data_IF_522666520736
#
_entry.id   IF_522666520736
#
_cell.length_a   1.000
_cell.length_b   1.000
_cell.length_c   1.000
_cell.angle_alpha   90.00
_cell.angle_beta   90.00
_cell.angle_gamma   90.00
#
_symmetry.space_group_name_H-M   'P 1'
#
loop_
_entity.id
_entity.type
_entity.pdbx_description
1 polymer ?
#
# COMPACT_ATOMS: atom_id res chain seq x y z
N UNK A 1 18.60 -23.09 -30.76
CA UNK A 1 19.30 -22.15 -30.24
C UNK A 1 18.75 -20.84 -30.04
N UNK A 2 18.56 -20.21 -31.13
CA UNK A 2 17.88 -18.67 -30.78
C UNK A 2 17.11 -18.43 -30.20
N UNK A 3 16.04 -19.52 -29.92
CA UNK A 3 14.43 -19.28 -29.68
C UNK A 3 14.39 -19.33 -27.84
N UNK A 4 15.41 -19.99 -27.68
CA UNK A 4 16.29 -19.98 -25.82
C UNK A 4 16.62 -18.75 -25.51
N UNK A 5 17.86 -18.09 -26.64
CA UNK A 5 18.47 -16.80 -26.45
C UNK A 5 17.25 -15.73 -26.15
N UNK A 6 16.22 -15.59 -27.00
CA UNK A 6 15.18 -14.94 -27.04
C UNK A 6 14.28 -14.90 -26.02
N UNK A 7 13.97 -16.19 -26.23
CA UNK A 7 13.04 -16.28 -24.37
C UNK A 7 13.92 -15.94 -23.11
N UNK A 8 15.07 -16.12 -22.93
CA UNK A 8 16.11 -16.43 -22.04
C UNK A 8 16.00 -14.05 -21.43
N UNK A 9 16.27 -13.64 -22.91
CA UNK A 9 16.32 -12.44 -22.77
C UNK A 9 14.86 -11.66 -22.08
N UNK A 10 13.66 -12.08 -22.72
CA UNK A 10 12.45 -12.15 -22.43
C UNK A 10 12.37 -12.37 -21.16
N UNK A 11 12.59 -13.20 -20.72
CA UNK A 11 12.36 -13.22 -19.27
C UNK A 11 12.60 -12.45 -18.04
N UNK A 12 14.20 -11.78 -18.81
CA UNK A 12 15.11 -10.80 -17.82
C UNK A 12 15.37 -10.94 -16.39
N UNK A 13 15.22 -12.39 -16.14
CA UNK A 13 15.48 -12.52 -14.87
C UNK A 13 14.12 -13.29 -13.64
N UNK A 14 13.06 -12.79 -14.84
CA UNK A 14 11.39 -13.16 -14.32
C UNK A 14 11.17 -15.17 -14.25
N UNK A 15 10.30 -15.70 -13.41
CA UNK A 15 10.07 -16.54 -13.53
C UNK A 15 8.62 -17.12 -14.89
N UNK A 16 8.38 -16.17 -15.02
CA UNK A 16 7.32 -16.15 -16.38
C UNK A 16 6.98 -15.03 -16.81
N UNK A 17 6.44 -15.16 -17.88
CA UNK A 17 5.99 -13.85 -18.96
C UNK A 17 4.75 -14.36 -19.88
N UNK A 18 3.88 -13.52 -19.99
CA UNK A 18 2.74 -12.98 -21.15
C UNK A 18 2.92 -13.48 -22.36
N UNK A 19 2.64 -14.59 -23.13
CA UNK A 19 3.07 -14.74 -24.87
C UNK A 19 2.73 -13.23 -25.15
N UNK A 20 1.35 -12.52 -24.78
CA UNK A 20 0.90 -11.17 -25.59
C UNK A 20 1.34 -10.03 -24.53
N UNK A 21 2.06 -10.33 -23.91
CA UNK A 21 2.28 -8.53 -22.85
C UNK A 21 3.91 -9.34 -22.33
N UNK A 22 5.22 -8.90 -22.80
CA UNK A 22 5.70 -9.90 -22.40
C UNK A 22 6.58 -9.09 -21.30
N UNK A 23 5.96 -7.91 -20.56
CA UNK A 23 6.24 -7.03 -19.52
C UNK A 23 5.51 -7.31 -18.47
N UNK A 24 4.64 -8.04 -18.54
CA UNK A 24 3.59 -8.95 -17.73
C UNK A 24 4.01 -10.00 -16.83
N UNK A 25 3.69 -10.82 -15.68
CA UNK A 25 4.13 -11.81 -14.90
C UNK A 25 2.69 -12.02 -14.48
N UNK A 26 2.83 -13.75 -14.67
CA UNK A 26 1.51 -14.34 -14.32
C UNK A 26 1.89 -14.03 -12.29
N UNK A 27 0.57 -14.01 -12.05
CA UNK A 27 0.15 -13.39 -10.44
C UNK A 27 -1.46 -14.13 -10.27
N UNK A 28 -1.03 -14.32 -9.09
CA UNK A 28 -3.16 -14.78 -8.42
C UNK A 28 -3.63 -13.35 -8.39
N UNK A 29 -4.73 -13.56 -8.92
CA UNK A 29 -5.27 -12.50 -8.70
C UNK A 29 -6.01 -11.84 -7.70
N UNK A 30 -6.55 -11.37 -6.98
CA UNK A 30 -7.29 -10.84 -5.97
C UNK A 30 -8.85 -11.25 -6.31
N UNK A 31 -8.81 -10.83 -7.65
CA UNK A 31 -10.31 -10.88 -8.18
C UNK A 31 -10.64 -12.59 -8.89
N UNK A 32 -10.59 -13.07 -8.40
CA UNK A 32 -10.63 -14.86 -8.88
C UNK A 32 -12.36 -15.15 -8.82
N UNK A 33 -12.80 -14.44 -10.00
CA UNK A 33 -14.08 -14.44 -9.95
C UNK A 33 -14.62 -16.19 -10.89
N UNK A 34 -13.30 -17.13 -11.39
CA UNK A 34 -13.51 -18.43 -11.72
C UNK A 34 -13.88 -19.51 -10.45
N UNK A 35 -12.82 -18.56 -9.79
CA UNK A 35 -11.79 -19.52 -7.61
C UNK A 35 -11.26 -21.04 -8.36
N UNK A 36 -10.79 -21.10 -9.40
CA UNK A 36 -9.96 -21.79 -10.05
C UNK A 36 -8.58 -21.87 -9.54
N UNK A 37 -8.08 -20.69 -8.79
CA UNK A 37 -6.65 -19.84 -8.44
C UNK A 37 -5.77 -19.78 -9.76
N UNK A 38 -6.23 -19.57 -10.98
CA UNK A 38 -5.74 -19.69 -12.67
C UNK A 38 -5.03 -18.35 -12.28
N UNK A 39 -3.67 -18.19 -12.16
CA UNK A 39 -2.95 -17.25 -12.64
C UNK A 39 -3.33 -16.49 -14.24
N UNK A 40 -3.49 -14.97 -13.72
CA UNK A 40 -3.63 -14.00 -14.49
C UNK A 40 -2.12 -12.95 -15.02
N UNK A 41 -2.09 -12.37 -16.06
CA UNK A 41 -1.12 -11.86 -16.74
C UNK A 41 -1.45 -10.01 -15.96
N UNK A 42 -0.39 -10.07 -14.88
CA UNK A 42 -1.02 -8.24 -14.33
C UNK A 42 0.63 -8.18 -14.40
N UNK A 43 0.26 -6.81 -13.00
CA UNK A 43 1.33 -5.79 -12.54
C UNK A 43 1.04 -5.60 -11.44
N UNK A 44 1.65 -5.74 -10.29
CA UNK A 44 1.56 -5.07 -9.00
C UNK A 44 1.80 -3.68 -8.88
N UNK A 45 0.99 -2.95 -8.54
CA UNK A 45 0.80 -1.84 -8.66
C UNK A 45 1.18 -1.34 -6.79
N UNK A 46 2.10 -0.64 -6.87
CA UNK A 46 2.16 0.26 -5.41
C UNK A 46 2.36 1.32 -5.51
N UNK A 47 1.85 2.18 -4.87
CA UNK A 47 1.38 3.94 -4.47
C UNK A 47 1.38 4.35 -3.28
N UNK A 48 2.33 5.01 -3.14
CA UNK A 48 2.94 6.25 -2.16
C UNK A 48 1.41 7.35 -1.95
N UNK A 49 0.72 7.42 -0.74
CA UNK A 49 -0.08 8.04 -0.29
C UNK A 49 0.40 8.68 1.03
N UNK A 50 -0.46 10.12 0.88
CA UNK A 50 -0.17 11.20 2.46
C UNK A 50 -1.61 12.02 2.28
N UNK A 51 -2.21 11.82 3.03
CA UNK A 51 -3.72 12.65 3.26
C UNK A 51 -4.55 12.25 2.32
N UNK A 52 -4.63 11.11 2.22
CA UNK A 52 -5.10 10.46 1.09
C UNK A 52 -5.67 11.35 0.10
N UNK A 53 -4.37 11.49 -0.79
CA UNK A 53 -3.30 11.90 -1.81
C UNK A 53 -2.73 10.73 -2.42
N UNK A 54 -2.33 10.86 -3.28
CA UNK A 54 -1.28 9.64 -3.74
C UNK A 54 -0.12 10.74 -4.38
N UNK A 55 0.93 10.42 -4.01
CA UNK A 55 2.04 10.84 -3.87
C UNK A 55 2.91 10.44 -5.26
N UNK A 56 3.06 9.15 -5.15
CA UNK A 56 3.89 8.41 -6.20
C UNK A 56 3.11 6.97 -6.62
N UNK A 57 3.50 6.47 -7.40
CA UNK A 57 2.90 5.55 -7.57
C UNK A 57 3.91 4.50 -8.49
N UNK A 58 4.27 3.13 -8.68
CA UNK A 58 5.07 2.33 -9.54
C UNK A 58 4.33 0.93 -9.99
N UNK A 59 4.74 0.60 -10.92
CA UNK A 59 4.44 -0.82 -11.51
C UNK A 59 5.78 -1.58 -11.59
N UNK A 60 5.83 -2.87 -10.94
CA UNK A 60 6.02 -3.75 -10.67
C UNK A 60 5.58 -5.40 -11.09
N UNK A 61 6.48 -5.90 -12.37
CA UNK A 61 6.44 -7.26 -12.74
C UNK A 61 6.28 -8.38 -11.61
N UNK A 62 6.69 -8.14 -10.09
CA UNK A 62 7.13 -9.13 -8.88
C UNK A 62 5.41 -9.48 -8.38
N UNK A 63 5.31 -10.35 -8.54
CA UNK A 63 4.19 -11.17 -7.81
C UNK A 63 3.89 -10.64 -6.27
N UNK A 64 5.78 -10.87 -5.67
CA UNK A 64 5.11 -10.21 -4.29
C UNK A 64 5.99 -8.89 -3.59
N UNK A 65 4.97 -8.57 -2.73
CA UNK A 65 5.81 -7.02 -2.82
C UNK A 65 7.26 -6.64 -2.13
N UNK A 66 7.59 -8.01 -1.32
CA UNK A 66 8.96 -7.97 -0.87
C UNK A 66 10.43 -6.94 -1.25
N UNK A 67 10.39 -7.61 -2.81
CA UNK A 67 11.25 -6.77 -3.75
C UNK A 67 10.88 -5.01 -4.14
N UNK A 68 9.57 -5.07 -3.38
CA UNK A 68 9.13 -3.64 -4.74
C UNK A 68 9.49 -2.69 -3.81
N UNK A 69 10.05 -2.66 -2.30
CA UNK A 69 10.05 -1.53 -1.12
C UNK A 69 11.43 -0.45 -2.09
N UNK A 70 12.06 -1.39 -1.56
CA UNK A 70 13.90 -0.58 -2.76
C UNK A 70 14.04 0.11 -3.53
N UNK A 71 13.27 -0.17 -4.66
CA UNK A 71 12.88 0.62 -5.95
C UNK A 71 11.84 1.22 -6.16
N UNK A 72 10.99 0.89 -5.03
CA UNK A 72 10.09 2.05 -4.74
C UNK A 72 10.53 3.76 -4.11
N UNK A 73 11.03 3.67 -3.33
CA UNK A 73 12.05 4.57 -2.21
C UNK A 73 12.66 5.08 -3.23
N UNK A 74 13.57 4.30 -4.11
CA UNK A 74 15.17 5.46 -5.25
C UNK A 74 14.25 5.70 -5.96
N UNK A 75 13.24 5.57 -6.65
CA UNK A 75 12.56 5.94 -7.60
C UNK A 75 11.52 7.29 -6.67
N UNK A 76 11.14 7.91 -5.69
CA UNK A 76 10.64 8.73 -5.21
C UNK A 76 11.58 9.59 -4.69
N UNK A 77 11.26 10.68 -5.92
CA UNK A 77 12.24 12.07 -5.71
C UNK A 77 11.78 13.14 -4.50
N UNK A 78 10.22 12.81 -3.71
CA UNK A 78 9.84 13.65 -2.44
C UNK A 78 10.37 13.05 -1.25
N UNK A 79 11.01 12.18 -1.38
CA UNK A 79 11.28 10.76 0.30
C UNK A 79 11.77 11.80 1.06
N UNK A 80 12.23 12.67 0.63
CA UNK A 80 13.01 13.95 1.61
C UNK A 80 12.19 14.43 2.75
N UNK A 81 10.87 14.25 2.07
CA UNK A 81 9.35 15.12 2.89
C UNK A 81 8.87 14.55 3.76
N UNK A 82 9.22 13.45 3.90
CA UNK A 82 8.99 12.55 5.11
C UNK A 82 9.70 11.82 5.84
N UNK A 83 9.29 11.74 6.93
CA UNK A 83 10.47 11.46 7.97
C UNK A 83 9.93 9.64 8.32
N UNK A 84 8.55 9.34 7.95
CA UNK A 84 7.91 8.09 8.12
C UNK A 84 7.32 7.07 7.21
N UNK A 85 8.12 5.80 7.11
CA UNK A 85 7.79 5.14 6.20
C UNK A 85 6.48 4.01 6.45
N UNK A 86 5.37 3.85 6.14
CA UNK A 86 4.23 2.88 6.76
C UNK A 86 4.11 1.86 5.47
N UNK A 87 4.23 0.62 5.85
CA UNK A 87 3.98 -0.60 5.06
C UNK A 87 3.32 -1.52 5.10
N UNK A 88 2.49 -2.35 4.35
CA UNK A 88 1.80 -3.60 4.78
C UNK A 88 2.77 -4.95 5.27
N UNK A 89 2.45 -5.88 5.84
CA UNK A 89 3.19 -6.64 6.26
C UNK A 89 3.59 -7.39 5.03
N UNK A 90 3.50 -7.51 3.91
CA UNK A 90 3.75 -7.95 2.58
C UNK A 90 5.47 -7.56 2.08
N UNK A 91 5.84 -6.18 3.08
CA UNK A 91 7.04 -5.56 2.54
C UNK A 91 8.11 -6.10 4.06
N UNK A 92 7.09 -6.64 4.86
CA UNK A 92 7.81 -7.31 6.40
C UNK A 92 9.28 -8.40 5.79
N UNK A 93 10.22 -7.58 5.23
CA UNK A 93 11.16 -9.16 5.05
C UNK A 93 12.79 -8.56 6.07
N UNK A 94 13.80 -9.59 6.25
CA UNK A 94 14.90 -9.19 6.84
C UNK A 94 15.89 -8.12 5.71
N UNK A 95 15.77 -8.34 4.55
CA UNK A 95 16.11 -7.76 3.42
C UNK A 95 16.11 -6.45 3.68
N UNK A 96 14.50 -5.95 3.67
CA UNK A 96 13.97 -4.52 3.44
C UNK A 96 14.47 -3.97 4.76
N UNK A 97 14.50 -4.64 6.14
CA UNK A 97 14.76 -3.92 7.47
C UNK A 97 15.87 -3.54 7.29
N UNK A 98 17.12 -4.29 6.89
CA UNK A 98 18.50 -4.26 6.92
C UNK A 98 18.61 -2.74 5.70
N UNK A 99 18.15 -3.02 4.77
CA UNK A 99 18.12 -1.79 3.84
C UNK A 99 17.39 -0.51 4.31
N UNK A 100 16.85 -0.55 5.26
CA UNK A 100 15.63 0.17 5.71
C UNK A 100 16.48 1.25 6.83
N UNK A 101 17.46 0.53 7.23
CA UNK A 101 18.01 0.48 8.51
C UNK A 101 19.56 0.98 8.20
N UNK A 102 20.06 0.79 7.34
CA UNK A 102 21.16 0.88 6.33
C UNK A 102 21.22 2.37 5.52
N UNK A 103 20.09 2.32 4.89
CA UNK A 103 19.63 3.57 3.85
C UNK A 103 19.03 4.84 3.87
N UNK A 104 18.12 4.18 4.64
CA UNK A 104 17.12 5.45 5.37
C UNK A 104 17.21 5.63 7.44
N UNK A 105 17.86 5.42 7.74
CA UNK A 105 18.41 5.79 9.10
C UNK A 105 17.70 6.84 9.81
N UNK A 106 17.50 7.93 8.86
CA UNK A 106 16.94 9.10 9.03
C UNK A 106 15.32 9.11 9.25
N UNK A 107 14.79 7.90 8.70
CA UNK A 107 13.48 7.56 8.83
C UNK A 107 12.78 6.39 9.76
N UNK A 108 11.54 6.80 10.38
CA UNK A 108 11.25 5.95 10.76
C UNK A 108 10.01 4.70 9.99
N UNK A 109 10.65 3.77 10.18
CA UNK A 109 9.56 2.53 9.72
C UNK A 109 8.36 2.60 10.26
N UNK A 110 7.28 1.82 9.93
CA UNK A 110 5.75 0.74 10.72
C UNK A 110 5.54 -0.33 9.49
N UNK A 111 6.20 -1.19 9.62
CA UNK A 111 6.31 -2.16 8.94
C UNK A 111 5.86 -3.62 9.54
N UNK A 112 4.90 -4.08 9.83
CA UNK A 112 5.23 -5.04 10.58
C UNK A 112 5.63 -6.62 9.47
N UNK A 113 6.50 -7.50 10.04
CA UNK A 113 6.44 -9.09 9.95
C UNK A 113 5.29 -9.74 9.21
N UNK A 114 5.52 -10.75 8.69
CA UNK A 114 4.56 -11.39 7.79
C UNK A 114 3.58 -12.04 9.00
N UNK A 115 4.29 -12.52 10.12
CA UNK A 115 3.87 -13.32 11.73
C UNK A 115 3.42 -12.46 12.41
N UNK A 116 3.06 -10.91 12.21
CA UNK A 116 2.95 -10.44 13.46
C UNK A 116 1.51 -10.16 13.73
N UNK A 117 0.52 -10.62 12.95
CA UNK A 117 -0.46 -10.59 13.27
C UNK A 117 -1.17 -11.75 13.97
N UNK A 118 -0.42 -12.67 13.11
CA UNK A 118 -1.08 -14.25 13.18
C UNK A 118 -0.19 -14.53 15.09
N UNK A 119 0.60 -13.94 15.03
CA UNK A 119 1.26 -14.10 16.70
C UNK A 119 0.65 -13.33 17.47
N UNK A 120 -0.43 -12.53 17.15
CA UNK A 120 -1.11 -12.02 18.11
C UNK A 120 -1.92 -12.51 18.87
N UNK A 121 -2.69 -13.56 17.94
CA UNK A 121 -4.23 -14.20 18.24
C UNK A 121 -3.83 -15.40 19.06
N UNK A 122 -4.81 -15.35 19.99
CA UNK A 122 -5.15 -16.08 21.33
C UNK A 122 -4.73 -17.85 21.20
N UNK A 123 -4.97 -18.39 19.32
CA UNK A 123 -4.79 -19.43 19.09
C UNK A 123 -3.38 -19.69 18.73
N UNK A 124 -2.63 -18.81 18.33
CA UNK A 124 -0.91 -18.93 18.40
C UNK A 124 -0.47 -18.95 19.96
N UNK A 125 -0.69 -18.02 20.66
CA UNK A 125 -0.34 -17.79 21.79
C UNK A 125 -0.55 -19.17 22.89
N UNK A 126 -1.48 -20.02 22.71
CA UNK A 126 -1.80 -21.01 23.60
C UNK A 126 -1.35 -22.14 23.01
N UNK A 127 -0.37 -22.46 21.74
CA UNK A 127 -0.28 -22.79 20.82
C UNK A 127 0.85 -23.88 21.68
N UNK A 128 0.25 -25.16 21.85
CA UNK A 128 1.21 -25.82 22.43
C UNK A 128 2.86 -26.35 21.85
N UNK A 129 2.81 -26.38 20.57
CA UNK A 129 3.96 -26.47 19.16
C UNK A 129 5.07 -25.48 18.99
N UNK A 130 4.51 -24.31 19.67
CA UNK A 130 5.41 -23.20 19.90
C UNK A 130 6.37 -22.80 20.70
N UNK A 131 7.73 -23.31 20.81
CA UNK A 131 8.84 -22.70 21.61
C UNK A 131 8.95 -21.56 22.48
N UNK A 132 8.50 -20.54 21.94
CA UNK A 132 8.24 -19.09 22.55
C UNK A 132 7.34 -19.11 23.68
N UNK A 133 6.30 -19.99 23.44
CA UNK A 133 5.19 -20.21 24.24
C UNK A 133 5.43 -21.02 25.67
N UNK A 134 6.72 -21.68 25.61
CA UNK A 134 7.15 -22.61 26.89
C UNK A 134 7.88 -21.56 27.48
N UNK A 135 7.96 -22.42 29.01
CA UNK A 135 8.75 -21.69 30.00
C UNK A 135 10.19 -22.53 30.35
N UNK A 136 11.42 -21.11 30.41
CA UNK A 136 12.62 -21.24 29.57
C UNK A 136 13.18 -20.59 31.37
N UNK A 137 13.76 -22.59 31.70
CA UNK A 137 14.76 -21.84 32.69
C UNK A 137 16.15 -21.33 32.97
N UNK A 138 16.61 -20.29 33.16
CA UNK A 138 17.78 -19.95 32.70
C UNK A 138 19.08 -20.70 33.55
N UNK A 139 18.79 -20.67 34.35
CA UNK A 139 19.74 -21.65 35.23
C UNK A 139 20.40 -22.61 35.10
N UNK A 140 19.07 -23.60 34.41
CA UNK A 140 19.06 -25.07 34.10
C UNK A 140 19.56 -25.11 32.73
N UNK A 141 19.37 -24.00 32.26
CA UNK A 141 19.01 -24.11 30.26
C UNK A 141 18.18 -25.41 29.75
N UNK A 142 16.96 -24.98 29.90
CA UNK A 142 16.01 -26.57 29.40
C UNK A 142 14.59 -24.95 29.36
N UNK A 143 14.10 -25.83 28.41
CA UNK A 143 12.74 -25.47 28.22
C UNK A 143 11.36 -26.70 29.24
N UNK A 144 10.62 -25.86 29.60
CA UNK A 144 9.55 -26.84 29.56
C UNK A 144 8.12 -26.80 29.00
N UNK A 145 7.34 -27.85 28.32
CA UNK A 145 6.18 -28.00 28.19
C UNK A 145 5.09 -27.65 28.71
N UNK A 146 3.81 -27.36 28.14
CA UNK A 146 2.89 -27.33 29.12
C UNK A 146 2.27 -28.75 29.84
N UNK A 147 2.98 -29.64 29.57
CA UNK A 147 2.88 -30.86 29.99
C UNK A 147 4.31 -31.73 31.53
N UNK A 148 5.06 -30.06 31.89
CA UNK A 148 6.27 -30.57 32.44
C UNK A 148 7.32 -31.10 31.68
N UNK A 149 7.13 -31.38 30.28
CA UNK A 149 8.31 -32.20 29.91
C UNK A 149 9.42 -31.10 29.68
N UNK A 150 10.81 -31.93 30.29
CA UNK A 150 11.86 -31.26 30.41
C UNK A 150 12.83 -31.11 29.04
N UNK A 151 13.10 -30.42 27.99
CA UNK A 151 13.76 -30.21 26.80
C UNK A 151 14.83 -29.72 27.47
N UNK A 152 16.10 -29.94 27.11
CA UNK A 152 17.87 -29.42 27.17
C UNK A 152 17.90 -29.19 25.67
N UNK A 153 18.83 -28.47 25.50
CA UNK A 153 19.44 -28.27 24.31
C UNK A 153 20.03 -29.62 23.86
N UNK A 154 20.01 -29.88 22.59
CA UNK A 154 20.54 -31.23 22.05
C UNK A 154 21.38 -31.11 21.15
N UNK A 155 21.35 -30.01 19.57
CA UNK A 155 22.43 -29.77 19.20
C UNK A 155 21.35 -29.10 18.13
N UNK A 156 22.47 -28.27 17.48
CA UNK A 156 21.69 -27.02 16.37
C UNK A 156 21.37 -28.26 14.92
N UNK A 157 20.06 -28.38 14.72
CA UNK A 157 19.74 -28.93 13.71
C UNK A 157 20.01 -28.29 12.76
N UNK A 158 20.66 -28.88 11.12
CA UNK A 158 20.63 -27.92 9.84
C UNK A 158 19.49 -28.83 8.85
N UNK A 159 18.38 -28.06 9.04
CA UNK A 159 17.32 -28.51 7.98
C UNK A 159 17.41 -27.68 6.65
N UNK A 160 18.04 -28.32 5.36
CA UNK A 160 18.46 -27.66 4.32
C UNK A 160 16.96 -27.25 3.87
N UNK A 161 16.51 -25.79 3.34
CA UNK A 161 15.33 -25.73 2.81
C UNK A 161 15.78 -26.15 1.29
N UNK A 162 14.48 -27.49 0.95
CA UNK A 162 13.68 -28.02 -0.11
C UNK A 162 13.87 -27.05 -1.12
N UNK A 163 14.11 -25.98 -1.35
CA UNK A 163 14.21 -24.19 -2.35
C UNK A 163 15.92 -23.86 -2.70
N UNK A 164 16.36 -23.40 -1.03
CA UNK A 164 17.29 -23.18 -1.08
C UNK A 164 18.72 -23.92 -0.33
N UNK A 165 18.22 -24.59 -0.09
CA UNK A 165 19.42 -25.62 0.67
C UNK A 165 20.07 -25.24 1.39
N UNK A 166 19.70 -24.17 2.56
CA UNK A 166 20.49 -23.64 3.72
C UNK A 166 19.52 -23.63 4.57
N UNK A 167 20.06 -23.73 5.57
CA UNK A 167 19.36 -23.68 7.24
C UNK A 167 19.69 -22.67 7.96
N UNK A 168 18.53 -21.52 8.25
CA UNK A 168 18.56 -19.97 8.39
C UNK A 168 18.20 -19.91 9.72
N UNK A 169 19.35 -20.02 11.05
CA UNK A 169 19.10 -19.39 12.23
C UNK A 169 19.85 -18.03 11.69
N UNK A 170 18.90 -16.95 11.47
CA UNK A 170 19.16 -15.22 11.36
C UNK A 170 19.28 -14.86 12.45
N UNK A 171 19.96 -14.84 13.36
CA UNK A 171 20.27 -13.50 14.83
C UNK A 171 19.45 -12.12 14.28
N UNK A 172 19.71 -11.13 13.51
CA UNK A 172 19.71 -10.32 12.75
C UNK A 172 18.14 -10.21 12.42
N UNK A 173 17.63 -11.49 11.65
CA UNK A 173 16.43 -11.29 11.51
C UNK A 173 15.37 -11.27 13.01
N UNK A 174 15.77 -11.95 14.20
CA UNK A 174 15.59 -11.72 15.47
C UNK A 174 15.36 -10.25 15.84
N UNK A 175 16.65 -10.09 15.77
CA UNK A 175 16.73 -8.50 16.22
C UNK A 175 15.88 -7.49 15.48
N UNK A 176 15.70 -7.68 14.24
CA UNK A 176 14.90 -6.74 13.71
C UNK A 176 13.37 -6.86 13.58
N UNK A 177 13.32 -8.15 13.99
CA UNK A 177 11.66 -8.90 14.25
C UNK A 177 11.16 -7.76 15.79
N UNK A 178 12.13 -7.71 16.71
CA UNK A 178 11.55 -7.72 17.97
C UNK A 178 11.83 -5.89 18.05
N UNK A 179 12.64 -5.10 17.25
CA UNK A 179 12.74 -3.68 17.13
C UNK A 179 11.70 -3.68 16.23
N UNK A 180 10.63 -3.80 15.22
CA UNK A 180 10.06 -3.81 14.62
C UNK A 180 8.52 -3.74 15.38
N UNK A 181 8.48 -4.97 15.96
CA UNK A 181 7.45 -5.11 17.14
C UNK A 181 7.07 -4.47 18.37
N UNK A 182 8.43 -3.74 18.64
CA UNK A 182 8.96 -2.37 19.88
C UNK A 182 7.63 -1.42 19.35
N UNK A 183 8.48 -0.81 18.27
CA UNK A 183 7.51 0.44 17.15
C UNK A 183 6.39 0.16 17.16
N UNK A 184 6.13 -0.76 16.57
CA UNK A 184 4.44 -1.00 16.44
C UNK A 184 3.58 -1.52 17.53
N UNK A 185 3.96 -1.70 18.54
CA UNK A 185 3.06 -1.80 20.04
C UNK A 185 3.23 -0.67 20.99
N UNK A 186 3.79 0.18 20.47
CA UNK A 186 3.89 2.03 21.15
C UNK A 186 2.67 2.32 20.99
N UNK A 187 1.93 3.20 21.53
CA UNK A 187 0.55 3.65 21.29
C UNK A 187 0.92 4.48 19.83
N UNK A 188 1.99 5.48 19.81
CA UNK A 188 2.19 6.24 18.91
C UNK A 188 2.40 5.53 17.46
N UNK A 189 3.14 4.23 17.20
CA UNK A 189 3.60 3.38 16.64
C UNK A 189 1.96 2.59 16.34
N UNK A 190 1.02 2.26 17.12
CA UNK A 190 -0.40 1.62 16.13
C UNK A 190 -0.90 2.67 15.90
N UNK A 191 -1.04 3.99 16.64
CA UNK A 191 -2.40 4.31 16.08
C UNK A 191 -1.42 5.05 14.78
N UNK A 192 -0.08 5.23 14.02
CA UNK A 192 0.46 5.75 13.14
C UNK A 192 0.11 4.66 11.93
N UNK A 193 0.81 3.32 12.23
CA UNK A 193 0.15 1.97 11.56
C UNK A 193 -1.47 2.07 11.60
N UNK A 194 -2.43 2.48 11.99
CA UNK A 194 -4.02 2.19 12.01
C UNK A 194 -4.29 3.51 10.72
N UNK A 195 -3.55 4.59 10.80
CA UNK A 195 -3.74 5.67 9.54
C UNK A 195 -3.60 4.98 8.34
N UNK A 196 -3.07 4.19 8.15
CA UNK A 196 -2.42 3.15 6.50
C UNK A 196 -4.37 2.78 6.20
N UNK A 197 -5.02 2.48 7.15
CA UNK A 197 -6.39 2.27 6.78
C UNK A 197 -6.98 3.18 5.79
N UNK A 198 -6.66 4.34 6.83
CA UNK A 198 -7.80 5.55 6.02
C UNK A 198 -7.36 6.33 5.02
N UNK A 199 -5.61 6.35 5.04
CA UNK A 199 -5.03 6.97 3.42
C UNK A 199 -5.02 5.75 2.26
N UNK A 200 -4.40 4.57 2.80
CA UNK A 200 -4.07 3.84 1.56
C UNK A 200 -5.35 3.27 1.02
N UNK A 201 -6.14 2.28 1.89
CA UNK A 201 -7.49 1.40 1.46
C UNK A 201 -8.33 2.32 0.66
N UNK A 202 -8.48 3.82 1.12
CA UNK A 202 -9.81 4.38 0.33
C UNK A 202 -9.08 4.85 -1.50
N UNK A 203 -8.02 4.87 -1.43
CA UNK A 203 -7.33 5.58 -2.42
C UNK A 203 -7.22 4.14 -3.61
N UNK A 204 -6.94 3.09 -3.45
CA UNK A 204 -7.19 1.97 -3.80
C UNK A 204 -8.92 1.13 -4.16
N UNK A 205 -9.55 1.46 -3.16
CA UNK A 205 -11.16 1.67 -3.14
C UNK A 205 -11.79 2.71 -4.50
N UNK A 206 -11.09 3.33 -4.23
CA UNK A 206 -11.54 4.47 -5.15
C UNK A 206 -11.54 4.23 -6.59
N UNK A 207 -10.47 3.84 -7.11
CA UNK A 207 -9.48 3.28 -8.36
C UNK A 207 -10.68 2.38 -9.20
N UNK A 208 -11.64 1.48 -7.84
CA UNK A 208 -11.93 -0.22 -8.72
C UNK A 208 -12.80 0.64 -8.67
N UNK A 209 -13.84 1.02 -7.76
CA UNK A 209 -15.19 0.86 -7.96
C UNK A 209 -15.66 2.38 -8.06
N UNK A 210 -15.13 3.45 -8.29
CA UNK A 210 -15.35 4.38 -8.79
C UNK A 210 -15.04 5.35 -10.24
N UNK A 211 -13.74 4.47 -10.61
CA UNK A 211 -13.06 4.81 -11.64
C UNK A 211 -12.87 3.26 -12.54
N UNK A 212 -13.89 2.14 -11.89
CA UNK A 212 -14.58 1.28 -12.64
C UNK A 212 -13.11 -0.14 -13.14
N UNK A 213 -11.47 1.05 -12.65
CA UNK A 213 -10.13 0.29 -12.74
C UNK A 213 -10.06 -1.15 -12.09
N UNK A 214 -10.68 -2.21 -12.18
CA UNK A 214 -10.37 -3.78 -12.13
C UNK A 214 -9.31 -3.98 -12.60
N UNK A 215 -9.54 -3.68 -14.19
CA UNK A 215 -8.44 -4.10 -15.25
C UNK A 215 -7.92 -3.29 -16.08
N UNK A 216 -7.00 -3.46 -16.56
CA UNK A 216 -5.97 -2.67 -17.49
C UNK A 216 -6.13 -2.91 -18.91
N UNK A 217 -7.11 -2.61 -19.61
CA UNK A 217 -7.09 -2.70 -21.09
C UNK A 217 -5.90 -2.28 -22.34
N UNK A 218 -4.86 -2.12 -21.77
CA UNK A 218 -3.64 -1.55 -22.17
C UNK A 218 -2.54 -2.84 -22.01
N UNK A 219 -1.95 -3.15 -23.17
CA UNK A 219 -0.61 -4.49 -22.70
C UNK A 219 0.74 -3.15 -22.72
N UNK A 220 1.77 -3.94 -22.18
CA UNK A 220 3.26 -3.08 -21.95
C UNK A 220 2.71 -2.72 -20.99
N UNK A 221 4.02 -2.38 -19.92
CA UNK A 221 4.41 -1.60 -18.65
C UNK A 221 3.90 0.35 -19.22
N UNK A 222 4.48 0.59 -19.62
CA UNK A 222 4.59 1.99 -19.72
C UNK A 222 3.25 2.29 -20.27
N UNK A 223 2.30 1.66 -21.39
CA UNK A 223 1.14 2.14 -21.44
C UNK A 223 0.58 2.36 -20.56
N UNK A 224 0.19 0.96 -19.79
CA UNK A 224 -0.35 0.66 -18.55
C UNK A 224 -0.01 1.62 -17.39
N UNK A 225 1.16 2.39 -17.10
CA UNK A 225 1.56 3.53 -16.77
C UNK A 225 1.20 4.86 -16.45
N UNK A 226 0.81 4.78 -18.18
CA UNK A 226 0.03 6.00 -18.00
C UNK A 226 -1.41 5.90 -17.88
N UNK A 227 -2.31 5.03 -17.82
CA UNK A 227 -3.41 4.74 -17.44
C UNK A 227 -3.46 4.92 -16.25
N UNK A 228 -2.68 4.51 -15.52
CA UNK A 228 -2.84 4.61 -13.91
C UNK A 228 -2.66 5.62 -13.47
N UNK A 229 -1.43 5.88 -14.12
CA UNK A 229 -1.29 7.95 -13.68
C UNK A 229 -1.82 8.63 -13.71
N UNK A 230 -3.12 8.53 -15.10
CA UNK A 230 -4.02 9.85 -15.11
C UNK A 230 -5.01 9.43 -14.35
N UNK A 231 -5.67 7.81 -13.90
CA UNK A 231 -6.26 7.79 -13.02
C UNK A 231 -6.39 8.58 -11.40
N UNK A 232 -4.90 8.23 -11.03
CA UNK A 232 -4.66 8.62 -10.37
C UNK A 232 -4.25 10.57 -9.84
N UNK A 233 -4.11 10.81 -10.93
CA UNK A 233 -3.95 11.91 -11.13
C UNK A 233 -5.69 12.88 -11.54
N UNK A 234 -6.19 12.55 -11.87
CA UNK A 234 -7.64 12.69 -12.12
C UNK A 234 -8.49 12.51 -10.47
N UNK A 235 -8.01 11.42 -9.54
CA UNK A 235 -8.38 11.16 -8.08
C UNK A 235 -7.59 12.61 -7.32
N UNK A 236 -6.56 12.99 -7.54
CA UNK A 236 -5.96 13.63 -6.61
C UNK A 236 -6.45 15.08 -7.26
N UNK A 237 -7.04 15.10 -8.13
CA UNK A 237 -7.88 16.85 -8.73
C UNK A 237 -9.19 16.62 -8.54
N UNK A 238 -10.06 16.09 -8.70
CA UNK A 238 -11.50 15.39 -7.64
C UNK A 238 -11.30 15.82 -6.38
N UNK A 239 -10.32 15.49 -5.76
CA UNK A 239 -10.41 15.44 -4.07
C UNK A 239 -9.85 16.76 -4.08
N UNK A 240 -8.77 17.25 -4.48
CA UNK A 240 -8.54 18.97 -4.14
C UNK A 240 -9.73 19.73 -4.56
N UNK A 241 -10.25 19.62 -5.73
CA UNK A 241 -11.30 20.33 -6.39
C UNK A 241 -12.44 20.55 -5.37
N UNK A 242 -13.05 19.07 -4.46
CA UNK A 242 -14.12 18.86 -3.70
C UNK A 242 -13.55 19.40 -2.27
N UNK A 243 -12.61 19.29 -1.31
CA UNK A 243 -11.86 20.03 -0.46
C UNK A 243 -11.94 21.72 -1.19
N UNK A 244 -11.31 22.29 -1.53
CA UNK A 244 -11.10 23.56 -2.39
C UNK A 244 -12.47 24.33 -2.50
N UNK A 245 -13.29 23.72 -2.95
CA UNK A 245 -14.63 24.10 -3.13
C UNK A 245 -15.98 23.40 -2.61
N UNK A 246 -16.64 24.17 -1.25
CA UNK A 246 -17.84 23.08 -0.87
C UNK A 246 -18.97 23.60 -1.57
N UNK A 247 -19.56 22.40 -1.74
CA UNK A 247 -21.12 22.45 -2.22
C UNK A 247 -21.87 23.42 -2.19
N UNK A 248 -21.70 24.77 -1.11
CA UNK A 248 -22.51 25.73 -0.60
C UNK A 248 -22.19 26.60 -0.98
N UNK A 249 -21.29 26.97 -2.51
CA UNK A 249 -21.30 27.98 -3.46
C UNK A 249 -22.78 27.84 -4.58
N UNK A 250 -23.85 27.24 -3.88
CA UNK A 250 -25.03 27.41 -5.05
C UNK A 250 -25.53 28.58 -4.39
N UNK A 251 -25.45 29.21 -2.85
CA UNK A 251 -25.53 30.74 -3.08
C UNK A 251 -24.96 31.53 -3.41
N UNK A 252 -23.72 31.46 -4.14
CA UNK A 252 -22.96 32.35 -4.84
C UNK A 252 -23.37 32.53 -6.18
N UNK A 253 -24.06 31.46 -6.55
CA UNK A 253 -24.77 31.82 -8.13
C UNK A 253 -26.03 32.13 -8.20
N UNK A 254 -26.65 31.81 -7.02
CA UNK A 254 -27.90 32.21 -6.53
C UNK A 254 -27.81 34.09 -6.67
N UNK A 255 -27.59 34.58 -5.84
CA UNK A 255 -27.17 35.62 -5.52
C UNK A 255 -26.83 36.46 -6.53
N UNK A 256 -25.67 36.64 -7.67
CA UNK A 256 -25.53 37.21 -8.90
C UNK A 256 -27.07 37.32 -10.01
N UNK A 257 -27.69 35.81 -10.12
CA UNK A 257 -29.00 36.32 -11.01
C UNK A 257 -29.88 37.14 -9.94
N UNK A 258 -29.95 37.12 -9.00
CA UNK A 258 -30.79 37.89 -8.27
C UNK A 258 -30.70 39.55 -7.92
N UNK A 259 -29.80 39.94 -8.16
CA UNK A 259 -28.95 41.31 -7.50
C UNK A 259 -29.28 42.10 -8.99
N UNK A 260 -28.48 41.54 -10.39
CA UNK A 260 -28.89 41.70 -11.67
C UNK A 260 -30.90 41.80 -11.83
N UNK A 261 -31.66 40.51 -11.48
CA UNK A 261 -32.96 41.38 -11.46
C UNK A 261 -33.74 42.11 -10.74
N UNK A 262 -32.99 42.36 -9.73
CA UNK A 262 -33.52 43.55 -8.35
C UNK A 262 -33.16 44.67 -8.98
N UNK A 263 -31.75 44.75 -9.53
CA UNK A 263 -31.23 46.17 -10.32
C UNK A 263 -32.17 46.88 -11.19
N UNK A 264 -32.60 45.37 -12.44
CA UNK A 264 -33.31 45.81 -13.37
C UNK A 264 -35.17 46.63 -13.15
N UNK A 265 -35.78 45.51 -11.54
CA UNK A 265 -36.91 45.93 -11.26
C UNK A 265 -36.84 47.09 -10.84
N UNK A 266 -35.91 47.64 -9.93
CA UNK A 266 -35.60 49.03 -9.68
C UNK A 266 -35.78 50.12 -10.43
N UNK A 267 -34.63 49.38 -11.37
CA UNK A 267 -34.26 50.72 -13.07
C UNK A 267 -36.10 50.68 -13.43
N UNK A 268 -36.58 49.64 -13.77
CA UNK A 268 -38.12 49.92 -14.26
C UNK A 268 -39.30 50.44 -13.89
N UNK A 269 -39.32 50.29 -12.00
CA UNK A 269 -40.07 50.96 -10.92
C UNK A 269 -39.60 52.93 -11.00
N UNK A 270 -38.66 53.00 -10.89
CA UNK A 270 -38.18 54.02 -11.26
C UNK A 270 -38.72 54.96 -12.36
N UNK A 271 -38.71 54.46 -13.53
CA UNK A 271 -39.08 54.78 -14.57
C UNK A 271 -40.49 54.92 -15.02
N UNK A 272 -41.35 54.37 -14.20
CA UNK A 272 -43.03 54.26 -13.96
C UNK A 272 -43.06 55.34 -13.35
N UNK A 273 -42.84 55.07 -12.10
CA UNK A 273 -42.97 56.87 -11.51
C UNK A 273 -42.35 57.90 -12.09
N UNK A 274 -41.73 57.67 -12.81
CA UNK A 274 -40.99 59.34 -13.18
C UNK A 274 -42.04 59.23 -14.43
N UNK A 275 -43.02 58.73 -14.99
CA UNK A 275 -43.51 58.89 -16.16
C UNK A 275 -45.09 59.56 -15.36
N UNK A 276 -45.60 58.56 -14.27
CA UNK A 276 -46.88 59.11 -13.34
C UNK A 276 -47.10 60.38 -13.01
N UNK A 277 -45.81 61.13 -12.56
CA UNK A 277 -45.50 61.97 -12.08
C UNK A 277 -45.42 63.28 -13.31
N UNK A 278 -45.42 63.09 -14.57
CA UNK A 278 -45.76 64.18 -15.55
C UNK A 278 -47.17 64.51 -16.16
N UNK A 279 -47.67 63.43 -15.50
CA UNK A 279 -49.62 63.88 -16.30
C UNK A 279 -50.16 64.14 -14.87
N UNK A 280 -49.56 65.01 -13.96
CA UNK A 280 -50.86 66.00 -13.46
C UNK A 280 -50.29 67.55 -13.16
#
# INVERSE_FOLDING_TARGET
MKKYEEAKEIFAGRNSYSKTDHDATFMHMKEDRMKNGQLKPGYNIQAATTNQYVVDFALYPNPTDFKTLEPFLEQMTTLDKFDKIVADAGYGSEYNYSMLEEEYSDKQYYIPYTMYEKEQTRKYKNDPTKLANWFYDEQGDYYLDQNGVRFSFKHYSRRKDKTTGQVRYNPNWQYLKEKAKAVLQSPEGRYIYSMRKYDVEPIFGHLKNVFGMRRTHLRGKKKVETDIGIAFMMMNLSKYWNRRWPKDQSSLCENKNNKEKDGQAAQIKSWIDRLLVSES
#
